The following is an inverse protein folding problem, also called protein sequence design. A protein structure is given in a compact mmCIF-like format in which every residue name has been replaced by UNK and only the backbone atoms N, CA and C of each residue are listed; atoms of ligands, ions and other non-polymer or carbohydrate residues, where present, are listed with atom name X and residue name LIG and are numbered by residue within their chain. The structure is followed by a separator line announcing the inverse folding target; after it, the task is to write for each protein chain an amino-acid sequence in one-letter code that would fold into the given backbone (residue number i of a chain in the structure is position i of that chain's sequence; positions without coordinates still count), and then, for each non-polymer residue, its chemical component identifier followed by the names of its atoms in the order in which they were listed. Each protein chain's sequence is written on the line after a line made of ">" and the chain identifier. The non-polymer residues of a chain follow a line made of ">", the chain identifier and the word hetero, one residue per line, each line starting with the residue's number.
data_IF_197351018659
#
_entry.id   IF_197351018659
#
_cell.length_a   1.000
_cell.length_b   1.000
_cell.length_c   1.000
_cell.angle_alpha   90.00
_cell.angle_beta   90.00
_cell.angle_gamma   90.00
#
_symmetry.space_group_name_H-M   'P 1'
#
loop_
_entity.id
_entity.type
_entity.pdbx_description
1 polymer ?
#
# COMPACT_ATOMS: atom_id res chain seq x y z
N UNK A 1 22.34 50.45 74.26
CA UNK A 1 22.08 51.23 73.32
C UNK A 1 22.26 51.65 71.71
N UNK A 2 21.17 51.33 71.40
CA UNK A 2 20.95 51.43 69.75
C UNK A 2 21.71 52.20 68.74
N UNK A 3 22.62 51.81 67.55
CA UNK A 3 22.57 53.32 66.59
C UNK A 3 22.59 51.90 65.13
N UNK A 4 21.68 52.31 64.28
CA UNK A 4 21.40 51.34 63.30
C UNK A 4 22.36 52.10 62.40
N UNK A 5 22.67 51.06 61.32
CA UNK A 5 23.98 51.74 60.53
C UNK A 5 23.09 51.00 58.65
N UNK A 6 22.50 52.07 58.34
CA UNK A 6 21.97 51.60 57.20
C UNK A 6 23.01 51.16 55.79
N UNK A 7 23.20 49.77 55.48
CA UNK A 7 24.27 49.59 54.57
C UNK A 7 23.46 49.43 53.11
N UNK A 8 23.50 50.27 52.01
CA UNK A 8 22.83 50.25 51.07
C UNK A 8 23.76 48.57 50.19
N UNK A 9 22.90 47.55 50.23
CA UNK A 9 23.34 46.47 49.44
C UNK A 9 22.73 46.27 48.00
N UNK A 10 24.15 46.80 46.92
CA UNK A 10 23.58 46.30 45.48
C UNK A 10 23.66 44.71 45.18
N UNK A 11 22.30 44.86 44.52
CA UNK A 11 21.71 43.19 44.06
C UNK A 11 21.26 43.87 42.33
N UNK A 12 23.19 43.00 42.09
CA UNK A 12 23.26 42.19 40.92
C UNK A 12 22.03 41.27 40.18
N UNK A 13 20.95 41.64 39.74
CA UNK A 13 20.23 40.90 38.96
C UNK A 13 20.72 39.90 37.58
N UNK A 14 21.35 38.93 37.65
CA UNK A 14 21.81 38.02 36.44
C UNK A 14 20.54 37.59 36.22
N UNK A 15 20.56 37.95 34.69
CA UNK A 15 18.74 37.64 34.12
C UNK A 15 19.84 36.65 33.00
N UNK A 16 19.28 35.38 33.21
CA UNK A 16 19.89 33.99 32.34
C UNK A 16 19.21 34.23 30.52
N UNK A 17 19.70 35.17 29.65
CA UNK A 17 19.36 34.89 28.80
C UNK A 17 19.66 33.25 28.02
N UNK A 18 18.38 32.66 28.39
CA UNK A 18 18.51 31.30 27.43
C UNK A 18 18.27 31.23 25.67
N UNK A 19 19.50 31.33 24.92
CA UNK A 19 19.35 31.00 23.89
C UNK A 19 18.52 30.09 22.70
N UNK A 20 16.91 30.91 22.51
CA UNK A 20 16.16 29.73 22.04
C UNK A 20 16.32 29.58 20.36
N UNK A 21 16.90 28.25 19.93
CA UNK A 21 16.97 28.26 18.54
C UNK A 21 15.77 28.66 17.79
N UNK A 22 14.92 29.60 17.46
CA UNK A 22 13.55 29.75 16.39
C UNK A 22 13.82 28.60 15.79
N UNK A 23 12.92 27.86 15.73
CA UNK A 23 12.36 26.43 14.48
C UNK A 23 11.24 27.64 14.27
N UNK A 24 11.82 28.41 13.11
CA UNK A 24 10.57 28.08 12.08
C UNK A 24 9.90 27.52 11.67
N UNK A 25 8.58 27.62 12.55
CA UNK A 25 7.22 26.99 12.33
C UNK A 25 7.25 27.80 10.82
N UNK A 26 7.50 26.73 9.64
CA UNK A 26 6.43 27.68 8.49
C UNK A 26 4.93 27.32 8.52
N UNK A 27 3.88 27.86 8.57
CA UNK A 27 2.43 28.13 8.43
C UNK A 27 2.34 26.19 8.06
N UNK A 28 1.04 26.05 8.80
CA UNK A 28 0.65 24.41 8.67
C UNK A 28 -0.50 24.39 6.74
N UNK A 29 0.64 23.51 6.12
CA UNK A 29 -0.08 23.45 4.66
C UNK A 29 -1.64 22.73 5.06
N UNK A 30 -2.41 23.74 5.04
CA UNK A 30 -3.98 23.39 5.08
C UNK A 30 -4.36 22.12 4.06
N UNK A 31 -4.91 21.23 4.23
CA UNK A 31 -5.03 19.79 3.80
C UNK A 31 -6.21 20.24 2.60
N UNK A 32 -5.20 20.03 1.09
CA UNK A 32 -6.35 20.33 -0.17
C UNK A 32 -7.79 19.57 0.25
N UNK A 33 -9.21 20.22 -0.81
CA UNK A 33 -9.72 19.33 -1.03
C UNK A 33 -9.49 18.32 -1.98
N UNK A 34 -10.02 17.64 -2.40
CA UNK A 34 -10.21 16.57 -2.99
C UNK A 34 -9.43 16.70 -4.45
N UNK A 35 -8.48 16.38 -5.14
CA UNK A 35 -7.84 16.81 -6.34
C UNK A 35 -8.27 15.71 -6.82
N UNK A 36 -8.81 14.47 -7.19
CA UNK A 36 -8.61 13.53 -7.91
C UNK A 36 -10.18 13.16 -8.85
N UNK A 37 -10.93 13.59 -7.57
CA UNK A 37 -12.68 13.49 -8.08
C UNK A 37 -13.38 13.69 -9.37
N UNK A 38 -13.93 13.45 -9.64
CA UNK A 38 -14.82 13.82 -11.49
C UNK A 38 -15.68 13.54 -11.02
N UNK A 39 -16.48 13.56 -9.59
CA UNK A 39 -17.69 13.18 -9.29
C UNK A 39 -19.07 14.37 -8.99
N UNK A 40 -20.28 14.16 -9.57
CA UNK A 40 -20.84 14.83 -9.40
C UNK A 40 -21.79 14.98 -7.86
N UNK A 41 -22.32 16.09 -7.18
CA UNK A 41 -23.06 15.92 -6.00
C UNK A 41 -23.33 14.15 -5.13
N UNK A 42 -24.35 13.99 -6.44
CA UNK A 42 -25.27 12.88 -5.46
C UNK A 42 -23.89 11.62 -5.75
N UNK A 43 -23.33 11.69 -6.59
CA UNK A 43 -21.81 10.61 -6.71
C UNK A 43 -20.75 10.52 -5.12
N UNK A 44 -21.03 11.71 -5.33
CA UNK A 44 -20.22 12.05 -3.58
C UNK A 44 -21.30 12.07 -2.78
N UNK A 45 -21.61 12.37 -2.45
CA UNK A 45 -22.96 11.51 -1.31
C UNK A 45 -22.93 9.83 -1.43
N UNK A 46 -23.46 9.57 -2.18
CA UNK A 46 -23.29 7.50 -2.39
C UNK A 46 -21.76 7.78 -1.97
N UNK A 47 -21.10 7.79 -2.63
CA UNK A 47 -19.61 7.20 -1.71
C UNK A 47 -19.59 7.59 -0.51
N UNK A 48 -19.48 8.66 0.01
CA UNK A 48 -19.37 8.55 1.20
C UNK A 48 -20.26 8.53 2.08
N UNK A 49 -21.95 8.51 2.09
CA UNK A 49 -22.53 7.19 2.81
C UNK A 49 -22.36 5.57 2.80
N UNK A 50 -21.58 5.41 1.75
CA UNK A 50 -21.01 3.67 1.85
C UNK A 50 -20.26 3.34 2.63
N UNK A 51 -19.26 4.55 3.30
CA UNK A 51 -18.19 4.25 4.28
C UNK A 51 -18.72 3.24 5.47
N UNK A 52 -18.45 2.37 5.92
CA UNK A 52 -19.11 1.42 7.22
C UNK A 52 -17.42 1.06 7.65
N UNK A 53 -17.92 1.48 8.85
CA UNK A 53 -16.70 0.54 10.09
C UNK A 53 -16.83 -1.41 9.69
N UNK A 54 -15.87 -1.62 9.45
CA UNK A 54 -15.74 -3.11 9.70
C UNK A 54 -14.70 -3.47 10.80
N UNK A 55 -14.05 -3.11 11.70
CA UNK A 55 -12.77 -3.63 12.39
C UNK A 55 -12.53 -2.17 12.95
N UNK A 56 -12.36 -3.31 14.55
CA UNK A 56 -11.77 -1.91 15.37
C UNK A 56 -10.36 -1.98 14.96
N UNK A 57 -9.42 -2.37 14.95
CA UNK A 57 -8.44 -2.05 14.28
C UNK A 57 -8.93 -1.60 13.06
N UNK A 58 -8.60 0.12 13.01
CA UNK A 58 -9.47 0.47 12.29
C UNK A 58 -9.60 0.39 10.71
N UNK A 59 -10.82 -0.37 10.45
CA UNK A 59 -10.81 -1.03 9.02
C UNK A 59 -12.16 -0.43 8.42
N UNK A 60 -11.99 -0.01 7.57
CA UNK A 60 -13.45 0.56 6.74
C UNK A 60 -13.59 -0.28 5.88
N UNK A 61 -14.65 -0.24 4.91
CA UNK A 61 -15.09 -0.34 3.71
C UNK A 61 -16.14 0.99 2.87
N UNK A 62 -15.77 0.91 1.72
CA UNK A 62 -16.45 1.81 1.17
C UNK A 62 -16.51 1.16 -0.53
N UNK A 63 -17.66 1.94 -1.09
CA UNK A 63 -17.85 1.74 -2.80
C UNK A 63 -17.70 3.11 -3.54
N UNK A 64 -16.75 3.48 -3.80
CA UNK A 64 -16.41 4.58 -5.21
C UNK A 64 -17.59 4.39 -5.81
N UNK A 65 -18.25 5.62 -6.13
CA UNK A 65 -19.42 5.87 -7.59
C UNK A 65 -18.90 7.11 -8.24
N UNK A 66 -18.36 6.56 -9.84
CA UNK A 66 -18.29 7.49 -10.44
C UNK A 66 -16.51 7.37 -10.92
N UNK A 67 -16.64 8.56 -11.53
CA UNK A 67 -15.05 8.69 -12.51
C UNK A 67 -14.09 9.65 -11.49
N UNK A 68 -12.55 9.51 -11.41
CA UNK A 68 -11.71 10.15 -11.26
C UNK A 68 -10.51 9.83 -12.04
N UNK A 69 -9.73 11.05 -11.85
CA UNK A 69 -8.67 11.44 -12.16
C UNK A 69 -7.39 10.35 -11.91
N UNK A 70 -6.77 8.78 -12.43
CA UNK A 70 -6.01 8.32 -11.69
C UNK A 70 -4.67 9.42 -12.25
N UNK A 71 -4.54 9.63 -12.43
CA UNK A 71 -2.70 10.98 -12.48
C UNK A 71 -3.13 11.92 -11.68
N UNK A 72 -4.03 12.61 -10.98
CA UNK A 72 -3.74 13.71 -9.97
C UNK A 72 -2.75 13.57 -9.09
N UNK A 73 -2.04 14.78 -8.87
CA UNK A 73 -1.24 14.76 -7.68
C UNK A 73 -1.90 14.91 -5.76
N UNK A 74 -1.70 14.09 -5.57
CA UNK A 74 -1.67 14.23 -4.10
C UNK A 74 -0.85 15.43 -3.20
N UNK A 75 -1.79 16.24 -2.62
CA UNK A 75 -1.19 17.22 -1.82
C UNK A 75 -1.02 16.67 -0.71
N UNK A 76 0.64 16.74 -0.40
CA UNK A 76 0.69 16.19 1.24
C UNK A 76 0.77 14.87 1.96
N UNK A 77 1.59 14.19 1.59
CA UNK A 77 1.91 13.07 2.36
C UNK A 77 2.74 13.36 3.41
N UNK A 78 2.46 12.96 4.61
CA UNK A 78 3.56 12.26 5.86
C UNK A 78 4.04 11.44 5.51
N UNK A 79 5.62 11.72 5.39
CA UNK A 79 7.18 10.54 5.20
C UNK A 79 6.82 9.08 6.26
N UNK A 80 6.18 8.43 6.35
CA UNK A 80 6.40 7.15 6.64
C UNK A 80 7.05 6.12 7.03
N UNK A 81 7.20 5.79 8.57
CA UNK A 81 8.63 4.81 8.69
C UNK A 81 8.81 3.46 7.51
N UNK A 82 10.02 3.45 7.44
CA UNK A 82 9.74 2.20 6.10
C UNK A 82 9.17 0.48 7.18
N UNK A 83 8.19 -0.47 6.39
CA UNK A 83 7.96 -1.42 7.16
C UNK A 83 7.94 -2.28 6.52
N UNK A 84 7.58 -3.93 7.14
CA UNK A 84 7.78 -5.01 6.28
C UNK A 84 6.38 -5.53 5.05
N UNK A 85 6.01 -6.06 4.31
CA UNK A 85 5.32 -6.86 3.58
C UNK A 85 5.72 -7.89 3.13
N UNK A 86 4.82 -9.34 3.10
CA UNK A 86 5.01 -10.68 3.05
C UNK A 86 3.71 -10.56 1.74
N UNK A 87 4.24 -11.55 0.59
CA UNK A 87 3.27 -11.71 -0.61
C UNK A 87 3.81 -13.10 -1.59
N UNK A 88 2.52 -13.46 -1.93
CA UNK A 88 2.86 -14.53 -2.65
C UNK A 88 1.99 -15.34 -3.55
N UNK A 89 2.09 -15.43 -4.78
CA UNK A 89 1.27 -15.56 -5.89
C UNK A 89 1.00 -17.62 -5.69
N UNK A 90 0.34 -17.95 -5.33
CA UNK A 90 0.14 -19.94 -5.76
C UNK A 90 -0.54 -20.05 -6.56
N UNK A 91 0.26 -20.54 -7.66
CA UNK A 91 -0.37 -20.87 -9.18
C UNK A 91 -0.48 -22.01 -9.76
N UNK A 92 0.14 -23.34 -8.51
CA UNK A 92 0.14 -24.66 -9.31
C UNK A 92 -0.95 -25.38 -9.39
N UNK A 93 -2.32 -24.47 -8.94
CA UNK A 93 -3.69 -24.67 -9.38
C UNK A 93 -3.99 -24.09 -9.93
N UNK A 94 -4.13 -24.02 -11.72
CA UNK A 94 -4.35 -23.18 -12.87
C UNK A 94 -5.87 -23.22 -12.58
N UNK A 95 -7.11 -23.61 -11.97
CA UNK A 95 -8.35 -23.37 -12.41
C UNK A 95 -8.53 -22.57 -10.75
N UNK A 96 -7.51 -22.33 -10.07
CA UNK A 96 -8.12 -21.62 -8.46
C UNK A 96 -6.64 -21.09 -8.29
N UNK A 97 -6.10 -19.85 -9.03
CA UNK A 97 -4.39 -19.42 -8.56
C UNK A 97 -5.25 -18.33 -8.05
N UNK A 98 -4.27 -18.30 -6.85
CA UNK A 98 -4.30 -16.99 -5.89
C UNK A 98 -3.21 -16.34 -5.47
N UNK A 99 -3.41 -15.26 -4.83
CA UNK A 99 -2.48 -14.09 -4.36
C UNK A 99 -2.91 -13.96 -3.02
N UNK A 100 -1.60 -13.59 -2.12
CA UNK A 100 -1.95 -13.05 -0.95
C UNK A 100 -1.21 -12.04 -0.29
N UNK A 101 -1.29 -11.82 0.44
CA UNK A 101 -0.38 -10.48 1.34
C UNK A 101 -0.77 -10.43 2.81
N UNK A 102 0.49 -10.31 3.44
CA UNK A 102 0.55 -9.09 4.39
C UNK A 102 1.09 -8.32 4.46
N UNK A 103 0.18 -6.64 5.43
CA UNK A 103 0.51 -5.66 5.59
C UNK A 103 1.10 -5.60 6.52
N UNK A 104 2.44 -5.20 7.09
CA UNK A 104 2.58 -4.94 8.57
C UNK A 104 3.40 -3.99 8.32
N UNK A 105 2.53 -2.63 8.86
CA UNK A 105 2.57 -1.50 9.44
C UNK A 105 2.93 -0.62 10.50
N UNK A 106 2.58 0.69 10.58
CA UNK A 106 2.46 1.09 12.42
C UNK A 106 0.80 1.07 12.47
N UNK A 107 0.18 1.34 13.57
CA UNK A 107 -1.21 1.63 13.72
C UNK A 107 -1.85 2.47 12.69
N UNK A 108 -2.40 2.06 11.47
CA UNK A 108 -3.29 3.07 11.07
C UNK A 108 -4.57 2.54 10.40
N UNK A 109 -5.58 3.86 10.26
CA UNK A 109 -6.76 3.03 9.73
C UNK A 109 -6.86 2.67 7.89
N UNK A 110 -7.36 1.52 8.00
CA UNK A 110 -7.25 0.80 6.24
C UNK A 110 -8.51 1.01 5.53
N UNK A 111 -8.72 0.48 4.74
CA UNK A 111 -9.94 0.90 3.64
C UNK A 111 -9.74 -0.31 2.52
N UNK A 112 -10.83 -0.90 2.42
CA UNK A 112 -11.43 -1.67 1.50
C UNK A 112 -12.06 -0.81 0.58
N UNK A 113 -11.70 -0.74 -0.62
CA UNK A 113 -11.96 0.13 -1.39
C UNK A 113 -12.90 -0.47 -2.51
N UNK A 114 -13.87 -0.59 -2.77
CA UNK A 114 -14.52 -0.98 -3.99
C UNK A 114 -14.60 0.25 -5.07
N UNK A 115 -14.15 -0.07 -6.74
CA UNK A 115 -14.01 0.66 -7.41
C UNK A 115 -14.58 0.24 -8.51
N UNK A 116 -15.31 0.91 -10.08
CA UNK A 116 -15.56 0.76 -10.94
C UNK A 116 -15.95 2.06 -11.86
N UNK A 117 -14.93 2.32 -12.78
CA UNK A 117 -14.78 3.26 -12.84
C UNK A 117 -15.14 3.20 -14.71
N UNK A 118 -15.65 4.70 -15.22
CA UNK A 118 -16.50 3.76 -16.55
C UNK A 118 -15.17 3.94 -17.86
N UNK A 119 -14.28 3.89 -17.30
CA UNK A 119 -12.83 3.93 -18.29
C UNK A 119 -11.92 3.22 -18.17
N UNK A 120 -12.00 2.21 -17.08
CA UNK A 120 -10.90 1.43 -16.62
C UNK A 120 -11.76 -0.04 -15.90
N UNK A 121 -10.81 -0.79 -14.89
CA UNK A 121 -11.87 -1.95 -14.62
C UNK A 121 -12.41 -1.56 -13.22
N UNK A 122 -12.74 -2.82 -12.89
CA UNK A 122 -13.95 -2.94 -11.70
C UNK A 122 -12.58 -3.76 -10.99
N UNK A 123 -12.63 -3.03 -9.57
CA UNK A 123 -11.53 -3.47 -8.54
C UNK A 123 -11.58 -3.56 -6.96
N UNK A 124 -11.09 -4.20 -6.04
CA UNK A 124 -11.17 -4.43 -4.58
C UNK A 124 -9.49 -4.13 -4.46
N UNK A 125 -9.43 -3.32 -3.78
CA UNK A 125 -8.00 -2.67 -3.47
C UNK A 125 -8.05 -2.21 -1.94
N UNK A 126 -7.16 -2.64 -1.14
CA UNK A 126 -6.96 -2.35 0.22
C UNK A 126 -6.30 -0.76 0.24
N UNK A 127 -6.68 0.24 1.19
CA UNK A 127 -5.65 1.47 1.18
C UNK A 127 -5.69 2.26 2.61
N UNK A 128 -4.07 2.40 2.75
CA UNK A 128 -3.66 2.70 3.94
C UNK A 128 -4.64 4.67 4.01
N UNK A 129 -6.07 4.74 4.92
CA UNK A 129 -6.47 6.14 4.73
C UNK A 129 -5.67 7.24 5.26
N UNK A 130 -4.87 6.79 6.15
CA UNK A 130 -4.08 7.59 7.25
C UNK A 130 -2.74 8.64 6.09
N UNK A 131 -2.90 8.30 4.97
CA UNK A 131 -1.58 8.83 3.90
C UNK A 131 -2.47 10.06 3.15
N UNK A 132 -4.08 9.87 3.26
CA UNK A 132 -4.82 11.22 2.60
C UNK A 132 -5.07 12.13 4.02
N UNK A 133 -4.63 11.95 5.14
CA UNK A 133 -4.47 12.67 6.60
C UNK A 133 -5.72 13.17 6.96
N UNK A 134 -7.01 11.74 6.58
CA UNK A 134 -7.95 11.42 7.19
C UNK A 134 -7.78 10.94 8.73
N UNK A 135 -8.53 11.27 9.61
CA UNK A 135 -8.46 11.40 11.09
C UNK A 135 -8.93 9.96 11.24
N UNK A 136 -8.79 9.57 12.94
CA UNK A 136 -8.77 8.13 13.33
C UNK A 136 -10.68 7.75 13.15
N UNK A 137 -11.61 9.18 12.70
CA UNK A 137 -13.08 9.09 12.47
C UNK A 137 -12.90 9.21 10.91
N UNK A 138 -13.07 8.61 9.82
CA UNK A 138 -13.10 8.69 8.44
C UNK A 138 -14.69 9.46 8.15
N UNK A 139 -15.44 9.38 9.24
CA UNK A 139 -17.04 9.57 8.70
C UNK A 139 -17.02 11.27 8.32
N UNK A 140 -17.66 11.41 6.73
CA UNK A 140 -17.96 12.65 6.14
C UNK A 140 -16.71 13.43 5.92
N UNK A 141 -15.52 12.97 6.03
CA UNK A 141 -14.12 13.28 5.37
C UNK A 141 -14.43 13.37 3.38
N UNK A 142 -14.44 14.61 3.48
CA UNK A 142 -14.41 14.67 1.55
C UNK A 142 -13.20 14.10 1.64
N UNK A 143 -11.80 14.01 1.68
CA UNK A 143 -10.72 13.38 1.86
C UNK A 143 -10.42 12.16 1.74
N UNK A 144 -11.59 11.00 1.63
CA UNK A 144 -11.65 10.04 1.03
C UNK A 144 -12.19 9.80 -0.23
N UNK A 145 -12.51 10.62 -1.00
CA UNK A 145 -12.47 10.81 -1.95
C UNK A 145 -11.59 11.15 -3.30
N UNK A 146 -9.92 11.21 -2.89
CA UNK A 146 -8.87 10.53 -3.38
C UNK A 146 -8.57 9.55 -2.65
N UNK A 147 -8.89 8.20 -2.18
CA UNK A 147 -8.45 7.38 -1.95
C UNK A 147 -8.78 6.25 -3.36
N UNK A 148 -9.26 6.47 -4.37
CA UNK A 148 -8.67 5.63 -5.77
C UNK A 148 -7.02 5.67 -6.14
N UNK A 149 -6.46 6.81 -5.10
CA UNK A 149 -4.87 7.21 -5.97
C UNK A 149 -3.86 6.55 -4.95
N UNK A 150 -4.42 5.45 -3.51
CA UNK A 150 -3.42 4.89 -3.29
C UNK A 150 -3.95 3.78 -2.81
N UNK A 151 -3.91 2.61 -3.82
CA UNK A 151 -4.14 1.46 -3.52
C UNK A 151 -2.60 0.42 -3.00
N UNK A 152 -2.65 -0.49 -1.68
CA UNK A 152 -1.46 -0.84 -1.62
C UNK A 152 -1.37 -2.06 -2.07
N UNK A 153 -2.42 -2.59 -2.15
CA UNK A 153 -2.56 -3.71 -2.83
C UNK A 153 -3.92 -3.83 -3.37
N UNK A 154 -4.04 -5.19 -4.32
CA UNK A 154 -5.42 -4.92 -4.87
C UNK A 154 -5.45 -6.52 -6.00
N UNK A 155 -7.02 -5.94 -6.72
CA UNK A 155 -7.44 -7.53 -7.46
C UNK A 155 -8.18 -6.50 -8.52
N UNK A 156 -8.09 -6.55 -10.18
CA UNK A 156 -9.11 -6.15 -10.90
C UNK A 156 -9.99 -7.49 -11.80
N UNK A 157 -10.98 -6.79 -12.10
CA UNK A 157 -11.95 -8.02 -12.72
C UNK A 157 -11.50 -9.05 -13.61
N UNK A 158 -10.36 -8.49 -14.26
CA UNK A 158 -9.69 -9.43 -15.10
C UNK A 158 -8.77 -10.52 -14.62
N UNK A 159 -8.68 -10.41 -13.12
CA UNK A 159 -8.14 -11.51 -12.40
C UNK A 159 -6.30 -11.02 -12.05
N UNK A 160 -6.20 -9.41 -12.56
CA UNK A 160 -4.62 -9.18 -12.33
C UNK A 160 -4.82 -8.55 -10.98
N UNK A 161 -3.74 -9.18 -9.86
CA UNK A 161 -3.49 -8.47 -8.88
C UNK A 161 -2.62 -8.68 -9.05
N UNK A 162 -1.90 -6.76 -8.03
CA UNK A 162 -0.80 -6.28 -7.28
C UNK A 162 -0.42 -6.16 -6.45
N UNK A 163 0.29 -5.96 -5.38
CA UNK A 163 1.30 -6.00 -4.18
C UNK A 163 2.44 -5.20 -3.85
N UNK A 164 2.66 -4.39 -3.30
CA UNK A 164 3.51 -4.05 -2.99
C UNK A 164 4.61 -4.68 -1.53
N UNK A 165 5.83 -4.28 -1.51
CA UNK A 165 6.20 -4.40 -0.27
C UNK A 165 8.04 -3.16 -0.39
N UNK A 166 8.42 -2.87 0.63
CA UNK A 166 9.43 -1.97 0.80
C UNK A 166 10.76 -2.41 0.64
N UNK A 167 12.09 -2.33 -0.50
CA UNK A 167 13.03 -2.78 -0.59
C UNK A 167 13.99 -1.17 -0.69
N UNK A 168 14.98 -1.37 0.69
CA UNK A 168 15.42 -0.20 0.96
C UNK A 168 16.76 0.36 0.26
N UNK A 169 17.36 -1.11 -1.32
CA UNK A 169 18.48 -0.90 -1.91
C UNK A 169 17.42 -1.14 -3.30
N UNK A 170 15.95 -0.39 -3.75
CA UNK A 170 15.37 0.00 -4.77
C UNK A 170 15.66 1.53 -5.31
N UNK A 171 16.19 2.15 -6.22
CA UNK A 171 16.81 3.39 -7.17
C UNK A 171 15.58 3.43 -8.27
N UNK A 172 14.96 4.56 -8.50
CA UNK A 172 14.40 4.80 -9.54
C UNK A 172 15.13 6.11 -10.61
N UNK A 173 15.96 5.97 -11.28
CA UNK A 173 16.43 7.43 -12.42
C UNK A 173 14.81 7.97 -13.28
N UNK A 174 14.86 8.99 -13.33
CA UNK A 174 14.15 9.43 -14.54
C UNK A 174 14.55 9.16 -15.73
N UNK A 175 13.50 8.33 -16.61
CA UNK A 175 13.90 8.44 -18.10
C UNK A 175 13.18 9.31 -18.98
N UNK A 176 13.54 10.02 -19.67
CA UNK A 176 13.18 11.72 -20.64
C UNK A 176 12.17 10.93 -21.54
N UNK A 177 11.15 12.38 -21.09
CA UNK A 177 10.18 11.94 -21.76
C UNK A 177 8.89 11.25 -21.37
N UNK A 178 9.37 10.23 -20.14
CA UNK A 178 7.76 9.70 -19.11
C UNK A 178 7.21 10.70 -17.95
N UNK A 179 6.43 10.63 -18.21
CA UNK A 179 5.49 11.12 -16.87
C UNK A 179 5.81 10.74 -15.59
N UNK A 180 5.99 11.34 -14.53
CA UNK A 180 6.18 10.69 -13.44
C UNK A 180 4.88 10.42 -12.45
N UNK A 181 4.81 9.19 -11.79
CA UNK A 181 4.02 8.61 -10.59
C UNK A 181 4.27 8.35 -9.35
N UNK A 182 3.27 8.63 -8.79
CA UNK A 182 3.86 8.14 -7.16
C UNK A 182 4.37 7.08 -7.17
N UNK A 183 4.49 6.48 -6.58
CA UNK A 183 5.29 4.95 -6.20
C UNK A 183 3.82 3.77 -5.80
N UNK A 184 2.78 4.30 -5.04
CA UNK A 184 2.13 3.43 -4.76
C UNK A 184 0.80 3.67 -5.99
N UNK A 185 0.33 5.19 -5.94
CA UNK A 185 0.07 5.31 -7.32
C UNK A 185 0.11 4.58 -8.49
N UNK A 186 0.75 4.31 -9.14
CA UNK A 186 1.16 3.10 -10.27
C UNK A 186 0.18 1.68 -9.82
N UNK A 187 -0.20 1.38 -8.85
CA UNK A 187 -1.01 0.41 -8.61
C UNK A 187 -2.43 0.37 -9.02
N UNK A 188 -3.05 1.93 -9.21
CA UNK A 188 -4.32 2.23 -9.19
C UNK A 188 -4.23 2.39 -11.22
N UNK A 189 -2.87 2.62 -11.34
CA UNK A 189 -3.03 2.93 -12.82
C UNK A 189 -2.93 1.32 -13.57
N UNK A 190 -2.36 0.28 -12.78
CA UNK A 190 -2.10 -1.12 -13.13
C UNK A 190 -3.68 -1.74 -13.18
N UNK A 191 -4.21 -1.39 -12.01
CA UNK A 191 -5.81 -2.04 -11.72
C UNK A 191 -6.81 -1.87 -12.69
N UNK A 192 -6.54 -0.37 -12.62
CA UNK A 192 -7.39 0.49 -13.90
C UNK A 192 -7.20 0.12 -15.74
N UNK A 193 -5.88 -0.62 -15.87
CA UNK A 193 -5.67 -0.42 -17.38
C UNK A 193 -4.78 -1.66 -17.91
N UNK A 194 -4.90 -2.84 -16.90
CA UNK A 194 -3.74 -4.19 -17.37
C UNK A 194 -4.93 -5.43 -16.88
N UNK A 195 -5.46 -6.08 -17.37
CA UNK A 195 -5.54 -7.46 -17.32
C UNK A 195 -4.92 -8.63 -17.00
N UNK A 196 -3.53 -8.45 -17.68
CA UNK A 196 -2.77 -9.50 -17.72
C UNK A 196 -1.12 -8.86 -16.94
N UNK A 197 -0.18 -9.56 -16.48
CA UNK A 197 1.21 -9.67 -15.83
C UNK A 197 1.86 -8.62 -16.77
N UNK A 198 1.74 -8.69 -18.41
CA UNK A 198 2.24 -8.09 -19.01
C UNK A 198 1.94 -6.89 -19.87
N UNK A 199 0.78 -6.99 -19.55
CA UNK A 199 0.05 -5.13 -19.69
C UNK A 199 0.57 -4.71 -18.57
N UNK A 200 0.40 -4.84 -17.45
CA UNK A 200 1.01 -4.77 -16.14
C UNK A 200 2.49 -3.82 -16.18
N UNK A 201 3.10 -4.94 -16.53
CA UNK A 201 4.71 -4.32 -16.82
C UNK A 201 4.68 -3.22 -17.76
N UNK A 202 3.84 -3.14 -18.51
CA UNK A 202 4.01 -2.40 -19.68
C UNK A 202 3.28 -0.68 -19.24
N UNK A 203 2.46 -1.00 -18.47
CA UNK A 203 2.05 0.30 -17.48
C UNK A 203 3.34 0.79 -16.69
N UNK A 204 3.92 0.15 -16.15
CA UNK A 204 5.16 0.15 -15.35
C UNK A 204 6.34 1.03 -16.24
N UNK A 205 6.37 0.80 -17.44
CA UNK A 205 7.20 0.80 -18.14
C UNK A 205 6.95 2.45 -18.88
N UNK A 206 5.78 2.52 -18.56
CA UNK A 206 4.92 4.22 -19.51
C UNK A 206 5.18 5.34 -18.07
N UNK A 207 5.98 5.17 -16.76
CA UNK A 207 5.72 5.61 -16.32
C UNK A 207 7.07 5.94 -15.37
N UNK A 208 7.61 7.17 -14.91
CA UNK A 208 8.63 7.13 -14.02
C UNK A 208 8.30 7.39 -12.90
N UNK A 209 8.82 6.27 -11.70
CA UNK A 209 8.18 6.29 -10.40
C UNK A 209 9.18 7.34 -9.35
N UNK A 210 8.04 7.98 -8.70
CA UNK A 210 8.45 8.55 -7.29
C UNK A 210 8.34 8.43 -6.18
N UNK A 211 9.53 7.22 -5.81
CA UNK A 211 9.55 7.49 -4.56
C UNK A 211 9.63 8.03 -2.97
N UNK A 212 8.82 9.72 -3.45
CA UNK A 212 8.90 10.53 -2.62
C UNK A 212 7.48 10.38 -1.59
N UNK A 213 7.61 10.51 -0.36
CA UNK A 213 6.82 10.52 0.58
C UNK A 213 6.79 8.51 1.13
N UNK A 214 7.20 8.12 0.59
CA UNK A 214 7.30 6.40 1.33
C UNK A 214 8.89 5.96 1.21
N UNK A 215 9.09 4.68 1.43
CA UNK A 215 9.84 4.13 1.34
C UNK A 215 10.00 3.51 -0.14
N UNK A 216 11.61 3.67 -0.70
CA UNK A 216 11.38 2.67 -2.23
C UNK A 216 10.77 1.57 -2.21
N UNK A 217 10.03 1.00 -3.26
CA UNK A 217 9.32 -0.50 -3.52
C UNK A 217 9.49 -0.99 -4.46
N UNK A 218 9.06 -2.42 -4.27
CA UNK A 218 9.26 -3.35 -5.80
C UNK A 218 7.70 -4.10 -5.84
N UNK A 219 7.41 -4.53 -6.60
CA UNK A 219 6.18 -5.12 -6.89
C UNK A 219 5.96 -6.81 -7.15
N UNK A 220 4.99 -7.12 -6.27
CA UNK A 220 4.46 -8.33 -7.56
C UNK A 220 3.57 -8.24 -7.78
N UNK A 221 3.37 -9.00 -8.97
CA UNK A 221 2.39 -9.15 -9.92
C UNK A 221 1.47 -10.63 -10.26
N UNK A 222 0.76 -11.14 -10.48
CA UNK A 222 0.24 -12.10 -10.95
C UNK A 222 -1.46 -12.11 -11.23
N UNK A 223 -1.40 -13.08 -12.15
CA UNK A 223 -2.68 -12.99 -12.88
C UNK A 223 -3.43 -14.14 -12.98
N UNK A 224 -4.80 -14.09 -13.39
CA UNK A 224 -5.64 -15.68 -13.75
C UNK A 224 -5.19 -16.90 -14.76
N UNK A 225 -3.96 -16.09 -15.78
CA UNK A 225 -3.27 -17.23 -16.38
C UNK A 225 -2.33 -18.02 -15.66
N UNK A 226 -2.25 -17.50 -14.34
CA UNK A 226 -0.78 -18.27 -13.55
C UNK A 226 0.38 -17.80 -13.75
N UNK A 227 0.50 -16.86 -14.52
CA UNK A 227 1.81 -16.10 -14.93
C UNK A 227 1.80 -14.97 -13.14
N UNK A 228 2.79 -14.59 -13.07
CA UNK A 228 3.67 -13.76 -12.30
C UNK A 228 5.07 -13.01 -12.70
N UNK A 229 5.17 -12.01 -12.25
CA UNK A 229 6.24 -11.12 -12.26
C UNK A 229 7.03 -10.33 -10.44
N UNK A 230 7.82 -10.34 -10.45
CA UNK A 230 8.54 -9.22 -9.81
C UNK A 230 8.65 -7.88 -10.66
N UNK A 231 8.48 -6.75 -10.21
CA UNK A 231 9.02 -5.74 -10.72
C UNK A 231 9.68 -4.70 -9.95
N UNK A 232 11.31 -4.55 -9.82
CA UNK A 232 12.01 -3.76 -9.69
C UNK A 232 12.62 -2.50 -9.66
N UNK A 233 13.59 -2.04 -8.80
CA UNK A 233 14.25 -1.00 -9.53
C UNK A 233 15.88 -1.12 -8.63
N UNK A 234 16.71 -1.81 -9.66
CA UNK A 234 18.03 -2.07 -9.35
C UNK A 234 19.06 -1.16 -10.28
N UNK A 235 19.75 -0.60 -9.71
CA UNK A 235 20.70 0.68 -10.45
C UNK A 235 20.13 1.55 -11.33
N UNK A 236 18.99 1.94 -10.75
CA UNK A 236 18.54 2.98 -11.05
C UNK A 236 17.22 2.72 -12.52
N UNK A 237 17.27 1.06 -12.47
CA UNK A 237 16.24 0.75 -13.95
C UNK A 237 15.39 0.11 -13.28
N UNK A 238 14.21 0.31 -14.20
CA UNK A 238 13.19 -0.87 -13.80
C UNK A 238 13.95 -2.37 -14.52
N UNK A 239 13.81 -3.41 -13.55
CA UNK A 239 13.71 -4.14 -13.45
C UNK A 239 12.90 -5.61 -13.64
N UNK A 240 12.68 -6.25 -14.53
CA UNK A 240 11.51 -7.55 -14.07
C UNK A 240 12.07 -9.05 -14.12
N UNK A 241 11.25 -9.19 -13.23
CA UNK A 241 12.32 -10.80 -13.07
C UNK A 241 10.75 -11.71 -13.13
N UNK A 242 11.08 -12.40 -14.06
CA UNK A 242 10.05 -13.17 -14.34
C UNK A 242 10.35 -15.03 -13.84
N UNK A 243 9.96 -15.49 -13.26
CA UNK A 243 10.14 -16.95 -12.28
C UNK A 243 9.34 -18.25 -13.35
N UNK A 244 9.62 -19.03 -14.16
CA UNK A 244 9.14 -19.68 -14.13
C UNK A 244 9.01 -20.88 -12.82
N UNK A 245 7.49 -20.99 -12.82
CA UNK A 245 7.59 -22.03 -11.88
C UNK A 245 5.63 -21.84 -11.03
N UNK A 246 5.19 -23.00 -10.07
CA UNK A 246 3.79 -23.18 -9.66
C UNK A 246 3.83 -21.79 -8.36
N UNK A 247 4.90 -20.82 -8.26
CA UNK A 247 4.72 -20.05 -7.65
C UNK A 247 5.65 -18.56 -7.92
N UNK A 248 5.46 -17.37 -6.87
CA UNK A 248 6.62 -16.61 -6.76
C UNK A 248 6.06 -15.69 -5.57
N UNK A 249 7.20 -15.52 -4.79
CA UNK A 249 7.33 -14.63 -3.56
C UNK A 249 7.78 -13.23 -3.52
N UNK A 250 7.25 -11.90 -2.89
CA UNK A 250 8.11 -11.19 -2.09
C UNK A 250 8.12 -11.35 -0.89
N UNK A 251 8.99 -10.46 -0.48
CA UNK A 251 9.53 -9.76 1.02
C UNK A 251 10.16 -8.61 0.62
N UNK A 252 10.38 -8.02 1.98
CA UNK A 252 11.47 -6.44 1.93
C UNK A 252 13.09 -6.82 1.61
N UNK A 253 13.13 -8.14 1.00
CA UNK A 253 14.43 -7.96 0.37
C UNK A 253 14.15 -7.66 -1.01
N UNK A 254 15.57 -6.80 -1.27
CA UNK A 254 16.00 -7.13 -3.62
C UNK A 254 15.45 -8.39 -3.48
N UNK A 255 14.59 -8.54 -4.66
CA UNK A 255 14.55 -9.77 -5.40
C UNK A 255 14.85 -9.77 -6.54
N UNK A 256 14.40 -8.54 -7.25
CA UNK A 256 15.07 -8.40 -9.06
C UNK A 256 15.99 -8.73 -9.21
N UNK A 257 16.10 -9.90 -10.49
CA UNK A 257 17.97 -10.55 -10.33
C UNK A 257 18.45 -10.79 -9.26
N UNK A 258 17.67 -11.43 -8.00
CA UNK A 258 18.54 -11.93 -7.06
C UNK A 258 18.12 -13.18 -7.30
N UNK A 259 19.62 -14.25 -7.36
CA UNK A 259 19.27 -16.08 -7.11
C UNK A 259 18.25 -16.38 -5.73
N UNK A 260 17.61 -16.99 -6.25
CA UNK A 260 16.55 -18.02 -5.44
C UNK A 260 16.82 -18.14 -4.03
N UNK A 261 18.49 -19.23 -4.59
CA UNK A 261 18.64 -19.11 -2.96
C UNK A 261 19.42 -18.50 -2.46
N UNK A 262 19.78 -16.88 -2.58
CA UNK A 262 19.84 -16.05 -1.87
C UNK A 262 18.75 -15.30 -1.23
N UNK A 263 17.66 -15.40 -1.87
CA UNK A 263 16.29 -14.71 -1.35
C UNK A 263 15.94 -16.23 0.16
N UNK A 264 16.27 -17.16 -0.35
CA UNK A 264 16.01 -18.18 0.55
C UNK A 264 16.82 -18.35 2.09
N UNK A 265 17.78 -17.52 2.17
CA UNK A 265 18.71 -16.52 3.53
C UNK A 265 17.55 -15.82 4.21
N UNK A 266 16.46 -14.71 3.56
CA UNK A 266 15.28 -13.88 4.37
C UNK A 266 14.77 -15.21 5.21
N UNK A 267 14.70 -15.36 6.78
CA UNK A 267 13.48 -15.99 7.50
C UNK A 267 12.22 -15.78 6.71
N UNK A 268 11.73 -15.23 6.14
CA UNK A 268 10.13 -14.93 5.82
C UNK A 268 10.04 -15.64 4.94
N UNK A 269 10.71 -14.78 3.82
CA UNK A 269 10.91 -15.84 2.02
C UNK A 269 11.02 -16.69 2.21
N UNK A 270 12.47 -17.14 3.10
CA UNK A 270 12.70 -18.60 3.23
C UNK A 270 11.62 -19.75 3.73
N UNK A 271 10.98 -19.48 4.80
CA UNK A 271 9.38 -20.10 4.91
C UNK A 271 8.46 -19.99 4.04
N UNK A 272 8.01 -18.83 3.61
CA UNK A 272 7.52 -19.21 2.56
C UNK A 272 7.87 -20.12 1.48
N UNK A 273 9.11 -19.40 1.01
CA UNK A 273 9.39 -20.64 -0.48
C UNK A 273 9.11 -21.94 -0.30
N UNK A 274 9.43 -22.04 0.63
CA UNK A 274 9.78 -23.69 2.12
C UNK A 274 8.65 -24.61 1.96
N UNK A 275 7.37 -23.80 2.35
CA UNK A 275 5.86 -24.30 2.28
C UNK A 275 5.50 -24.45 0.91
N UNK A 276 5.61 -23.73 0.03
CA UNK A 276 4.82 -23.03 -1.48
C UNK A 276 5.85 -24.43 -2.29
N UNK A 277 6.84 -24.77 -1.80
CA UNK A 277 7.33 -26.34 -2.69
C UNK A 277 7.06 -27.39 -2.25
N UNK A 278 6.63 -27.09 -0.97
CA UNK A 278 6.29 -28.45 -0.69
C UNK A 278 4.63 -28.76 -1.12
N UNK A 279 3.60 -27.67 -1.51
CA UNK A 279 2.65 -27.82 -2.02
C UNK A 279 2.51 -27.53 -3.21
N UNK A 280 3.53 -27.27 -4.25
CA UNK A 280 3.91 -27.08 -5.27
C UNK A 280 2.93 -25.80 -5.82
N UNK A 281 3.15 -25.30 -5.27
CA UNK A 281 2.27 -23.40 -5.38
C UNK A 281 0.98 -23.91 -5.44
N UNK A 282 0.08 -25.02 -4.92
CA UNK A 282 -1.12 -25.18 -4.40
C UNK A 282 -1.58 -24.66 -3.15
N UNK A 283 -2.39 -23.97 -2.91
CA UNK A 283 -3.25 -23.37 -1.73
C UNK A 283 -4.67 -22.58 -1.83
N UNK A 284 -5.74 -23.05 -1.21
CA UNK A 284 -6.81 -22.59 -0.73
C UNK A 284 -6.54 -20.90 0.21
N UNK A 285 -7.65 -19.79 0.34
CA UNK A 285 -7.83 -19.16 0.93
C UNK A 285 -7.12 -19.57 2.40
N UNK A 286 -7.96 -20.50 2.95
CA UNK A 286 -7.44 -20.61 4.19
C UNK A 286 -5.83 -21.47 4.58
N UNK A 287 -5.59 -21.88 3.18
CA UNK A 287 -3.62 -22.37 3.34
C UNK A 287 -2.87 -21.37 3.45
N UNK A 288 -3.41 -20.32 2.34
CA UNK A 288 -2.39 -19.10 2.28
C UNK A 288 -2.93 -17.91 3.26
N UNK A 289 -3.92 -17.99 4.06
CA UNK A 289 -3.82 -17.40 5.03
C UNK A 289 -2.83 -18.01 6.57
N UNK A 290 -3.12 -18.71 6.64
CA UNK A 290 -2.30 -19.55 7.35
C UNK A 290 -0.91 -19.51 6.96
N UNK A 291 -0.37 -19.81 6.14
CA UNK A 291 0.72 -18.99 5.49
C UNK A 291 1.23 -17.96 5.37
N UNK A 292 0.47 -17.03 5.31
CA UNK A 292 0.58 -15.40 5.99
C UNK A 292 0.93 -15.27 7.52
N UNK A 293 0.03 -16.37 8.17
CA UNK A 293 0.19 -16.05 10.09
C UNK A 293 1.56 -16.56 10.04
N UNK A 294 2.22 -17.70 9.58
CA UNK A 294 3.23 -18.07 9.98
C UNK A 294 4.50 -17.01 9.61
N UNK A 295 4.39 -16.34 8.62
CA UNK A 295 5.55 -14.97 8.50
C UNK A 295 5.16 -13.84 8.88
N UNK A 296 4.13 -13.37 9.93
CA UNK A 296 3.75 -12.51 10.29
C UNK A 296 4.66 -12.27 11.08
N UNK A 297 4.36 -10.63 11.12
CA UNK A 297 5.15 -9.79 12.43
C UNK A 297 4.35 -9.20 13.68
N UNK A 298 4.78 -8.59 14.48
CA UNK A 298 4.29 -8.12 15.93
C UNK A 298 2.75 -6.90 15.31
N UNK A 299 3.56 -6.52 13.91
CA UNK A 299 2.89 -5.38 13.77
C UNK A 299 1.98 -5.52 12.11
N UNK A 300 1.75 -6.57 12.04
CA UNK A 300 0.95 -6.90 11.07
C UNK A 300 -0.07 -6.57 11.59
N UNK A 301 -0.94 -5.31 10.14
CA UNK A 301 -2.31 -5.06 10.55
C UNK A 301 -3.37 -5.79 10.13
N UNK A 302 -3.13 -6.67 8.54
CA UNK A 302 -4.22 -7.28 7.98
C UNK A 302 -3.81 -8.26 7.00
N UNK A 303 -4.33 -9.25 6.96
CA UNK A 303 -3.67 -10.52 5.72
C UNK A 303 -4.54 -10.50 4.80
N UNK A 304 -4.25 -10.40 3.24
CA UNK A 304 -5.41 -10.45 2.46
C UNK A 304 -5.28 -11.69 1.32
N UNK A 305 -6.21 -12.18 0.87
CA UNK A 305 -6.08 -13.54 -0.33
C UNK A 305 -7.22 -13.09 -1.28
N UNK A 306 -7.12 -13.15 -2.25
CA UNK A 306 -7.42 -12.68 -3.79
C UNK A 306 -7.24 -14.22 -4.81
N UNK A 307 -8.86 -14.77 -4.96
CA UNK A 307 -9.18 -15.40 -5.74
C UNK A 307 -8.63 -14.91 -7.34
N UNK A 308 -7.73 -15.46 -8.06
CA UNK A 308 -7.52 -14.26 -9.60
C UNK A 308 -8.76 -15.07 -10.30
N UNK A 309 -9.54 -16.29 -10.52
CA UNK A 309 -10.36 -16.55 -11.41
C UNK A 309 -11.20 -16.47 -10.35
N UNK A 310 -12.02 -16.59 -9.22
CA UNK A 310 -13.02 -16.69 -8.50
C UNK A 310 -14.03 -15.62 -8.30
N UNK A 311 -12.60 -14.24 -7.85
CA UNK A 311 -13.31 -12.89 -7.41
C UNK A 311 -13.36 -12.90 -5.95
N UNK A 312 -12.82 -13.90 -5.39
CA UNK A 312 -12.79 -13.59 -3.87
C UNK A 312 -11.89 -13.61 -3.28
N UNK A 313 -12.31 -12.55 -2.23
CA UNK A 313 -11.13 -11.56 -1.41
C UNK A 313 -11.50 -11.80 -0.19
N UNK A 314 -10.74 -12.09 0.57
CA UNK A 314 -10.99 -12.61 1.84
C UNK A 314 -9.83 -11.82 3.40
N UNK A 315 -10.15 -11.02 3.88
CA UNK A 315 -9.30 -9.82 4.66
C UNK A 315 -9.65 -10.32 6.27
N UNK A 316 -8.82 -10.53 6.33
CA UNK A 316 -8.11 -11.31 8.30
C UNK A 316 -7.23 -9.64 8.90
N UNK A 317 -8.13 -9.41 9.92
CA UNK A 317 -7.50 -8.23 10.98
C UNK A 317 -6.23 -8.55 11.81
N UNK A 318 -5.10 -8.16 12.11
CA UNK A 318 -4.36 -8.49 13.47
C UNK A 318 -5.59 -8.77 14.48
N UNK A 319 -6.82 -8.42 14.58
CA UNK A 319 -7.29 -8.63 15.95
C UNK A 319 -8.77 -9.54 15.52
N UNK A 320 -7.91 -10.46 14.46
CA UNK A 320 -8.85 -11.93 14.07
C UNK A 320 -9.97 -11.54 13.62
N UNK A 321 -10.71 -10.25 12.93
CA UNK A 321 -11.77 -10.08 12.42
C UNK A 321 -11.49 -10.61 11.18
N UNK A 322 -12.67 -10.83 10.25
CA UNK A 322 -12.70 -11.38 9.14
C UNK A 322 -13.42 -10.85 7.93
N UNK A 323 -13.44 -11.02 7.05
CA UNK A 323 -14.51 -10.26 5.93
C UNK A 323 -14.13 -10.95 4.56
N UNK A 324 -15.14 -11.47 4.09
CA UNK A 324 -15.16 -11.79 2.69
C UNK A 324 -16.18 -10.95 1.66
N UNK A 325 -15.42 -11.16 0.21
CA UNK A 325 -15.80 -10.32 -0.64
C UNK A 325 -15.81 -11.11 -1.54
N UNK A 326 -16.94 -10.94 -2.32
CA UNK A 326 -16.48 -11.01 -4.42
C UNK A 326 -16.85 -10.09 -5.41
N UNK A 327 -15.56 -10.02 -5.86
CA UNK A 327 -15.62 -9.05 -7.30
C UNK A 327 -16.24 -9.40 -8.64
N UNK A 328 -17.26 -9.21 -9.13
CA UNK A 328 -17.58 -10.11 -10.35
C UNK A 328 -16.51 -10.33 -11.38
N UNK A 329 -16.43 -10.66 -11.89
CA UNK A 329 -15.23 -11.12 -12.99
C UNK A 329 -15.67 -11.05 -14.13
N UNK A 330 -14.92 -10.41 -15.11
CA UNK A 330 -15.40 -10.39 -16.43
C UNK A 330 -14.29 -11.65 -17.31
N UNK A 331 -14.97 -11.96 -18.37
CA UNK A 331 -14.35 -12.98 -18.91
C UNK A 331 -13.17 -11.99 -20.57
#
# INVERSE_FOLDING_TARGET
>A
MRRTLIACGLALLLLGTACGESSRSGPPVAPGGPTASRQDAGQVERTLASLRKIDDLPMYEMTYDGDYDPTAGLAGSTPPSPFGCSLFAALGDRDRPLFARNFDWEPNPALVLRTDPPDGYASISLVDISYLGVSADPAGDRRLLDAPLLPFDGMNERGLAVGLAADDGARAEPVPGLPAVGSVRILRLVLDSAATVDEAVAVFRRYNLDFDGGPPLHYLLADATGVSAVVGFVDGKLTVDRRPGPWQALTNVPAAGVPDRELRRDHRYGALAKELDRTGGVADAAGALRLLNAVRQSHTRWSVTYGLRSGEVRVVTAGGGSRDYRLPMSD
#
